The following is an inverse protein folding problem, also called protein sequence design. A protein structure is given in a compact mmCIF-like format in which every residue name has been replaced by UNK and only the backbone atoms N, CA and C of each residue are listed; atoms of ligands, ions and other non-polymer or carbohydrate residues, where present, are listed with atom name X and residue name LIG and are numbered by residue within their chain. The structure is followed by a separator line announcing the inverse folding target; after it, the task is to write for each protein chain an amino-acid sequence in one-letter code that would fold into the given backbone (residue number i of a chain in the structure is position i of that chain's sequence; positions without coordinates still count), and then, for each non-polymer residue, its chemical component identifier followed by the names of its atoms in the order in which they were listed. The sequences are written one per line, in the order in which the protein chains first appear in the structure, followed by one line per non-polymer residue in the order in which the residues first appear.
data_IF_050246762838
#
_entry.id   IF_050246762838
#
_cell.length_a   1.000
_cell.length_b   1.000
_cell.length_c   1.000
_cell.angle_alpha   90.00
_cell.angle_beta   90.00
_cell.angle_gamma   90.00
#
_symmetry.space_group_name_H-M   'P 1'
#
loop_
_entity.id
_entity.type
_entity.pdbx_description
1 polymer ?
#
# COMPACT_ATOMS: atom_id res chain seq x y z
N UNK A 1 -47.23 28.78 46.38
CA UNK A 1 -46.99 28.98 44.77
C UNK A 1 -45.28 28.32 44.29
N UNK A 2 -44.78 27.35 45.00
CA UNK A 2 -43.59 26.80 45.21
C UNK A 2 -43.21 26.05 44.11
N UNK A 3 -44.43 25.15 43.67
CA UNK A 3 -44.13 23.96 43.25
C UNK A 3 -43.76 23.75 41.68
N UNK A 4 -43.71 24.94 41.05
CA UNK A 4 -43.55 24.78 39.29
C UNK A 4 -41.83 24.77 38.90
N UNK A 5 -41.30 25.26 39.57
CA UNK A 5 -39.76 25.14 38.82
C UNK A 5 -38.91 24.00 38.77
N UNK A 6 -39.05 22.73 39.86
CA UNK A 6 -38.38 21.56 39.76
C UNK A 6 -38.48 21.02 38.03
N UNK A 7 -39.69 20.97 37.89
CA UNK A 7 -40.22 20.08 36.58
C UNK A 7 -40.05 21.09 35.31
N UNK A 8 -39.52 22.18 35.52
CA UNK A 8 -39.11 22.85 34.51
C UNK A 8 -37.97 22.74 33.94
N UNK A 9 -36.86 22.58 35.03
CA UNK A 9 -35.34 22.64 35.29
C UNK A 9 -35.45 21.15 34.36
N UNK A 10 -36.15 20.12 34.89
CA UNK A 10 -35.34 18.81 34.29
C UNK A 10 -36.25 18.33 33.17
N UNK A 11 -37.20 19.08 32.57
CA UNK A 11 -37.72 18.58 30.76
C UNK A 11 -36.74 19.40 30.10
N UNK A 12 -36.35 20.57 30.66
CA UNK A 12 -35.25 21.53 29.67
C UNK A 12 -33.79 20.63 29.39
N UNK A 13 -33.15 19.52 30.65
CA UNK A 13 -32.41 18.82 30.21
C UNK A 13 -32.59 17.71 29.77
N UNK A 14 -33.61 17.03 29.67
CA UNK A 14 -34.16 16.02 28.44
C UNK A 14 -34.47 16.51 27.39
N UNK A 15 -35.14 17.66 27.00
CA UNK A 15 -34.65 18.47 25.46
C UNK A 15 -33.54 18.16 24.96
N UNK A 16 -32.46 18.87 26.11
CA UNK A 16 -30.96 19.36 25.76
C UNK A 16 -30.18 17.80 25.33
N UNK A 17 -30.48 16.79 25.64
CA UNK A 17 -30.03 15.41 25.29
C UNK A 17 -30.39 15.04 24.04
N UNK A 18 -31.86 15.19 23.85
CA UNK A 18 -32.53 14.68 22.28
C UNK A 18 -32.19 15.68 21.32
N UNK A 19 -31.83 17.00 21.71
CA UNK A 19 -31.31 17.90 20.52
C UNK A 19 -29.78 16.93 19.99
N UNK A 20 -29.23 16.67 20.67
CA UNK A 20 -27.94 16.08 20.74
C UNK A 20 -27.66 15.04 19.68
N UNK A 21 -28.30 13.79 20.46
CA UNK A 21 -28.89 12.78 19.46
C UNK A 21 -28.97 13.11 17.99
N UNK A 22 -30.31 13.90 17.58
CA UNK A 22 -30.24 13.97 16.49
C UNK A 22 -29.48 14.63 15.75
N UNK A 23 -28.47 15.87 16.40
CA UNK A 23 -27.13 15.97 15.68
C UNK A 23 -26.08 15.21 15.51
N UNK A 24 -26.17 14.04 16.71
CA UNK A 24 -25.46 13.03 15.61
C UNK A 24 -25.68 11.92 14.43
N UNK A 25 -26.67 11.76 14.62
CA UNK A 25 -27.20 11.55 13.44
C UNK A 25 -27.10 12.05 12.35
N UNK A 26 -27.49 12.83 12.39
CA UNK A 26 -27.20 13.84 10.92
C UNK A 26 -24.98 13.52 10.81
N UNK A 27 -24.69 13.92 11.97
CA UNK A 27 -23.20 13.60 11.31
C UNK A 27 -22.47 12.14 10.97
N UNK A 28 -23.28 11.59 11.47
CA UNK A 28 -23.60 9.83 10.79
C UNK A 28 -23.62 9.77 9.75
N UNK A 29 -24.46 10.39 9.44
CA UNK A 29 -25.15 10.31 8.47
C UNK A 29 -24.18 10.78 7.34
N UNK A 30 -23.57 12.20 7.51
CA UNK A 30 -22.99 13.01 6.64
C UNK A 30 -21.29 11.78 6.30
N UNK A 31 -21.15 11.28 7.47
CA UNK A 31 -19.69 11.02 7.56
C UNK A 31 -19.88 9.28 6.82
N UNK A 32 -20.82 8.74 6.94
CA UNK A 32 -21.04 7.64 5.79
C UNK A 32 -21.89 8.12 4.46
N UNK A 33 -22.03 8.45 4.36
CA UNK A 33 -22.41 9.13 2.93
C UNK A 33 -20.93 9.77 2.26
N UNK A 34 -19.91 10.66 3.01
CA UNK A 34 -18.54 10.71 2.61
C UNK A 34 -17.72 9.54 2.80
N UNK A 35 -17.78 8.75 3.31
CA UNK A 35 -17.23 7.81 3.47
C UNK A 35 -17.37 6.68 1.69
N UNK A 36 -18.83 6.32 1.40
CA UNK A 36 -19.25 5.88 0.36
C UNK A 36 -18.91 6.98 -0.65
N UNK A 37 -18.94 8.14 -0.73
CA UNK A 37 -18.63 9.11 -2.14
C UNK A 37 -16.96 8.68 -1.96
N UNK A 38 -16.48 8.41 -1.12
CA UNK A 38 -14.46 8.63 -1.21
C UNK A 38 -14.60 6.97 -1.55
N UNK A 39 -15.17 6.53 -1.07
CA UNK A 39 -14.36 4.88 -1.70
C UNK A 39 -15.23 4.83 -2.96
N UNK A 40 -16.31 5.55 -3.81
CA UNK A 40 -16.71 5.29 -4.96
C UNK A 40 -16.03 6.01 -6.34
N UNK A 41 -15.24 7.19 -5.33
CA UNK A 41 -14.43 7.87 -6.14
C UNK A 41 -12.96 7.04 -6.24
N UNK A 42 -12.27 6.27 -5.09
CA UNK A 42 -11.42 5.65 -5.11
C UNK A 42 -11.27 4.67 -6.67
N UNK A 43 -12.52 3.55 -6.23
CA UNK A 43 -12.54 2.40 -7.57
C UNK A 43 -12.66 3.15 -8.62
N UNK A 44 -13.39 4.29 -8.99
CA UNK A 44 -13.28 5.12 -10.15
C UNK A 44 -12.19 5.37 -10.63
N UNK A 45 -10.95 6.09 -9.93
CA UNK A 45 -9.86 6.25 -10.25
C UNK A 45 -8.63 4.85 -10.47
N UNK A 46 -9.23 3.92 -9.84
CA UNK A 46 -8.58 2.24 -9.68
C UNK A 46 -8.82 1.67 -11.49
N UNK A 47 -10.14 1.83 -11.69
CA UNK A 47 -10.68 1.82 -12.79
C UNK A 47 -10.07 1.94 -14.13
N UNK A 48 -9.71 4.01 -13.71
CA UNK A 48 -8.70 4.58 -14.85
C UNK A 48 -7.55 4.08 -14.93
N UNK A 49 -6.60 3.85 -13.44
CA UNK A 49 -5.38 3.94 -13.52
C UNK A 49 -5.21 2.27 -14.17
N UNK A 50 -6.22 1.10 -14.38
CA UNK A 50 -6.15 -0.17 -15.24
C UNK A 50 -6.40 0.34 -16.05
N UNK A 51 -7.23 1.23 -16.71
CA UNK A 51 -7.44 1.56 -18.37
C UNK A 51 -5.85 1.60 -18.49
N UNK A 52 -4.88 2.75 -18.00
CA UNK A 52 -3.91 3.49 -18.36
C UNK A 52 -2.79 1.93 -18.00
N UNK A 53 -3.07 1.36 -17.39
CA UNK A 53 -1.87 0.21 -17.21
C UNK A 53 -2.24 -0.77 -18.37
N UNK A 54 -3.19 -0.93 -18.83
CA UNK A 54 -3.56 -2.12 -20.31
C UNK A 54 -3.32 -1.32 -21.38
N UNK A 55 -3.15 0.05 -21.57
CA UNK A 55 -2.39 0.92 -22.74
C UNK A 55 -1.40 0.72 -23.04
N UNK A 56 -0.89 0.92 -21.67
CA UNK A 56 0.85 0.91 -21.52
C UNK A 56 1.23 -0.85 -22.16
N UNK A 57 0.36 -1.84 -21.77
CA UNK A 57 0.90 -3.07 -22.13
C UNK A 57 0.70 -3.41 -22.90
N UNK A 58 -0.50 -2.35 -24.07
CA UNK A 58 -0.77 -2.77 -25.34
C UNK A 58 0.57 -2.43 -26.19
N UNK A 59 1.16 -0.89 -25.74
CA UNK A 59 2.17 0.18 -26.24
C UNK A 59 3.23 -1.10 -26.11
N UNK A 60 3.64 -2.03 -25.21
CA UNK A 60 4.96 -2.46 -24.99
C UNK A 60 4.57 -3.99 -26.01
N UNK A 61 3.35 -4.61 -26.03
CA UNK A 61 3.21 -5.60 -26.83
C UNK A 61 3.26 -5.57 -28.14
N UNK A 62 3.18 -4.07 -28.81
CA UNK A 62 3.22 -3.52 -30.02
C UNK A 62 5.35 -3.11 -30.53
N UNK A 63 5.55 -2.86 -29.26
CA UNK A 63 6.97 -2.96 -29.47
C UNK A 63 7.88 -4.57 -29.71
N UNK A 64 7.21 -5.79 -28.78
CA UNK A 64 7.92 -6.70 -29.01
C UNK A 64 7.31 -7.34 -30.44
N UNK A 65 5.98 -6.74 -30.56
CA UNK A 65 5.84 -7.90 -31.82
C UNK A 65 6.65 -7.23 -33.12
N UNK A 66 6.89 -5.35 -32.95
CA UNK A 66 7.89 -5.66 -34.13
C UNK A 66 9.12 -5.99 -34.06
N UNK A 67 9.88 -5.82 -32.79
CA UNK A 67 11.31 -6.43 -32.61
C UNK A 67 11.05 -8.31 -33.08
N UNK A 68 10.31 -8.94 -32.93
CA UNK A 68 10.23 -10.26 -33.40
C UNK A 68 9.95 -10.22 -34.71
N UNK A 69 9.57 -8.98 -35.36
CA UNK A 69 9.04 -9.11 -37.59
C UNK A 69 11.01 -8.47 -37.29
N UNK A 70 11.51 -7.67 -37.22
CA UNK A 70 12.63 -7.23 -37.16
C UNK A 70 13.52 -8.21 -37.25
N UNK A 71 13.53 -8.93 -36.06
CA UNK A 71 14.83 -10.30 -36.20
C UNK A 71 14.34 -11.53 -37.14
N UNK A 72 12.80 -11.49 -37.77
CA UNK A 72 12.42 -12.79 -38.44
C UNK A 72 13.44 -12.16 -39.63
N UNK A 73 13.47 -10.90 -40.03
CA UNK A 73 13.55 -10.24 -41.58
C UNK A 73 15.12 -10.21 -41.36
N UNK A 74 16.21 -9.85 -40.33
CA UNK A 74 17.61 -9.92 -40.54
C UNK A 74 17.87 -11.70 -40.82
N UNK A 75 16.79 -12.68 -40.36
CA UNK A 75 17.45 -13.99 -40.11
C UNK A 75 17.30 -14.35 -42.00
N UNK A 76 16.33 -14.20 -42.08
CA UNK A 76 15.52 -14.17 -43.47
C UNK A 76 17.02 -13.92 -44.19
N UNK A 77 17.34 -12.66 -44.32
CA UNK A 77 18.70 -12.12 -45.13
C UNK A 77 19.99 -12.43 -44.91
N UNK A 78 20.09 -13.36 -43.52
CA UNK A 78 21.55 -13.62 -42.92
C UNK A 78 21.46 -15.08 -44.20
N UNK A 79 20.37 -15.68 -43.82
CA UNK A 79 19.92 -17.13 -44.64
C UNK A 79 20.71 -17.08 -45.80
N UNK A 80 19.45 -16.04 -46.85
CA UNK A 80 19.87 -15.77 -48.13
C UNK A 80 21.32 -15.39 -48.15
N UNK A 81 22.12 -14.47 -47.63
CA UNK A 81 23.04 -14.32 -48.10
C UNK A 81 24.61 -15.47 -48.11
N UNK A 82 24.27 -16.65 -46.92
CA UNK A 82 24.82 -18.01 -46.70
C UNK A 82 24.35 -18.95 -48.09
N UNK A 83 23.11 -18.44 -48.31
CA UNK A 83 22.80 -19.70 -49.83
C UNK A 83 23.74 -19.02 -51.03
N UNK A 84 23.71 -17.65 -51.18
CA UNK A 84 24.06 -17.32 -52.29
C UNK A 84 25.87 -17.01 -52.13
N UNK A 85 26.58 -17.53 -50.83
CA UNK A 85 27.85 -17.99 -50.59
C UNK A 85 27.59 -19.26 -51.12
N UNK A 86 27.10 -20.09 -50.81
CA UNK A 86 27.26 -21.52 -51.05
C UNK A 86 27.30 -21.95 -52.38
N UNK A 87 26.07 -21.45 -53.54
CA UNK A 87 26.10 -21.24 -54.47
C UNK A 87 27.37 -20.86 -55.17
N UNK A 88 27.85 -19.90 -55.00
CA UNK A 88 29.44 -19.03 -55.34
C UNK A 88 30.04 -20.14 -55.58
N UNK A 89 30.61 -20.56 -54.13
CA UNK A 89 31.32 -21.42 -53.81
C UNK A 89 31.42 -22.69 -55.09
N UNK A 90 29.74 -23.25 -55.00
CA UNK A 90 29.84 -24.49 -55.82
C UNK A 90 30.46 -24.30 -57.48
N UNK A 91 29.65 -23.13 -58.12
CA UNK A 91 30.16 -22.37 -59.44
C UNK A 91 31.55 -22.03 -59.88
N UNK A 92 32.37 -21.91 -58.59
CA UNK A 92 34.06 -21.64 -58.45
C UNK A 92 34.62 -23.52 -58.82
N UNK A 93 34.17 -24.12 -58.38
CA UNK A 93 34.26 -25.26 -57.98
C UNK A 93 34.14 -25.91 -59.84
N UNK A 94 32.89 -25.90 -60.18
CA UNK A 94 32.14 -26.18 -61.68
C UNK A 94 33.49 -25.49 -62.81
N UNK A 95 33.78 -24.14 -62.87
CA UNK A 95 34.35 -23.34 -63.20
C UNK A 95 35.80 -23.85 -63.76
N UNK A 96 36.31 -23.72 -62.13
CA UNK A 96 38.09 -24.66 -62.48
C UNK A 96 37.77 -25.90 -63.05
N UNK A 97 36.18 -26.56 -63.28
CA UNK A 97 36.47 -28.07 -63.72
C UNK A 97 36.34 -28.08 -65.02
N UNK A 98 35.39 -27.04 -65.78
CA UNK A 98 35.09 -27.30 -66.76
C UNK A 98 36.62 -26.15 -67.79
N UNK A 99 37.65 -25.15 -67.05
CA UNK A 99 38.88 -24.88 -67.83
C UNK A 99 39.68 -26.10 -67.45
N UNK A 100 39.87 -26.90 -66.82
CA UNK A 100 40.65 -28.01 -66.76
C UNK A 100 40.49 -28.99 -67.62
N UNK A 101 38.84 -29.34 -68.10
CA UNK A 101 38.23 -30.23 -69.37
C UNK A 101 38.79 -29.07 -70.66
N UNK A 102 38.90 -28.23 -70.42
CA UNK A 102 38.58 -27.37 -71.97
C UNK A 102 40.36 -26.88 -72.32
N UNK A 103 41.09 -27.38 -71.23
CA UNK A 103 42.68 -26.75 -71.38
C UNK A 103 43.41 -27.72 -72.65
N UNK A 104 43.05 -29.23 -72.62
CA UNK A 104 43.86 -29.66 -73.99
C UNK A 104 43.30 -29.04 -75.01
N UNK A 105 42.18 -29.48 -75.02
CA UNK A 105 41.12 -28.42 -76.26
C UNK A 105 41.68 -27.33 -77.00
N UNK A 106 41.75 -26.26 -76.22
CA UNK A 106 42.33 -24.90 -76.31
C UNK A 106 44.20 -24.83 -76.87
N UNK A 107 44.83 -25.73 -76.72
CA UNK A 107 46.16 -26.25 -76.68
C UNK A 107 46.01 -26.69 -77.97
N UNK A 108 44.82 -27.57 -77.99
CA UNK A 108 44.94 -28.42 -79.85
C UNK A 108 44.48 -27.41 -80.96
N UNK A 109 43.45 -26.73 -80.69
CA UNK A 109 42.94 -25.70 -81.34
C UNK A 109 44.01 -24.79 -81.77
N UNK A 110 44.65 -24.11 -80.96
CA UNK A 110 46.03 -23.29 -80.92
C UNK A 110 47.07 -24.01 -81.94
N UNK A 111 47.40 -25.39 -81.63
CA UNK A 111 48.29 -26.14 -82.36
C UNK A 111 47.53 -26.26 -83.96
N UNK A 112 46.50 -27.05 -84.29
CA UNK A 112 45.48 -26.58 -85.55
C UNK A 112 45.78 -24.99 -86.28
N UNK A 113 45.63 -24.28 -85.55
CA UNK A 113 45.11 -22.88 -86.07
C UNK A 113 46.80 -22.29 -86.56
N UNK A 114 48.09 -22.56 -85.49
CA UNK A 114 49.06 -22.52 -86.41
C UNK A 114 49.45 -23.43 -87.41
N UNK A 115 48.88 -24.48 -87.51
CA UNK A 115 49.42 -25.07 -88.43
C UNK A 115 48.96 -24.57 -89.96
N UNK A 116 47.52 -24.22 -89.71
CA UNK A 116 46.85 -23.75 -90.55
C UNK A 116 47.72 -22.12 -91.61
N UNK A 117 48.03 -21.59 -90.36
CA UNK A 117 49.05 -20.16 -90.81
C UNK A 117 49.99 -20.29 -91.39
N UNK A 118 50.35 -21.62 -91.58
CA UNK A 118 51.99 -22.09 -92.71
C UNK A 118 51.39 -22.64 -93.51
N UNK A 119 51.77 -22.43 -94.78
CA UNK A 119 51.44 -22.90 -96.04
C UNK A 119 52.12 -24.18 -96.70
N UNK A 120 50.97 -25.18 -96.95
CA UNK A 120 51.22 -26.68 -96.88
C UNK A 120 51.90 -27.43 -97.82
N UNK A 121 53.09 -26.79 -98.21
CA UNK A 121 53.54 -27.36 -99.35
C UNK A 121 54.39 -28.37 -99.16
N UNK A 122 54.74 -28.71 -97.37
CA UNK A 122 55.22 -30.08 -96.64
C UNK A 122 53.91 -31.37 -96.13
N UNK A 123 53.00 -30.59 -96.30
CA UNK A 123 51.71 -31.39 -96.14
C UNK A 123 51.24 -32.42 -97.09
N UNK A 124 51.31 -32.43 -98.02
CA UNK A 124 51.02 -33.12 -99.14
C UNK A 124 52.25 -34.65 -99.30
N UNK A 125 53.44 -34.41 -98.66
CA UNK A 125 53.99 -35.55 -98.91
C UNK A 125 53.71 -36.74 -97.98
N UNK A 126 53.42 -36.23 -96.90
CA UNK A 126 53.40 -37.90 -95.76
C UNK A 126 51.94 -38.41 -96.00
N UNK A 127 51.79 -40.01 -96.03
CA UNK A 127 50.75 -40.74 -96.14
C UNK A 127 50.47 -41.02 -95.24
N UNK A 128 49.21 -40.65 -94.87
CA UNK A 128 48.36 -40.55 -93.70
C UNK A 128 47.88 -39.61 -92.93
N UNK A 129 48.47 -37.99 -93.23
CA UNK A 129 47.84 -36.86 -92.74
C UNK A 129 46.67 -36.75 -92.88
N UNK A 130 45.93 -36.98 -93.85
CA UNK A 130 44.46 -36.56 -94.37
C UNK A 130 43.49 -37.50 -93.80
N UNK A 131 43.62 -39.26 -92.71
CA UNK A 131 43.09 -39.76 -92.52
C UNK A 131 43.35 -39.02 -90.15
N UNK A 132 44.56 -39.04 -90.10
CA UNK A 132 44.19 -38.17 -88.96
C UNK A 132 43.85 -37.18 -88.44
N UNK A 133 43.70 -35.80 -89.76
CA UNK A 133 43.23 -34.50 -89.80
C UNK A 133 41.30 -34.91 -89.54
N UNK A 134 41.14 -36.45 -90.70
CA UNK A 134 39.75 -36.61 -90.25
C UNK A 134 39.37 -37.11 -88.92
N UNK A 135 40.29 -37.87 -88.72
CA UNK A 135 39.57 -38.05 -86.99
C UNK A 135 39.76 -37.37 -86.16
N UNK A 136 40.71 -36.34 -85.80
CA UNK A 136 40.47 -35.04 -85.20
C UNK A 136 39.44 -34.73 -85.18
N UNK A 137 39.29 -34.15 -86.39
CA UNK A 137 37.55 -33.43 -86.51
C UNK A 137 36.70 -34.30 -86.24
N UNK A 138 36.85 -35.54 -86.32
CA UNK A 138 35.14 -36.12 -86.11
C UNK A 138 35.56 -36.38 -84.38
N UNK A 139 36.09 -36.53 -83.59
CA UNK A 139 36.47 -36.24 -82.50
C UNK A 139 35.63 -35.22 -82.05
N UNK A 140 36.33 -33.73 -82.67
CA UNK A 140 35.96 -32.32 -82.36
C UNK A 140 34.48 -32.04 -82.68
N UNK A 141 34.19 -32.97 -83.46
CA UNK A 141 32.41 -32.44 -84.01
C UNK A 141 32.00 -33.36 -82.91
N UNK A 142 32.35 -34.33 -81.86
CA UNK A 142 31.27 -35.19 -81.12
C UNK A 142 31.57 -34.23 -79.40
N UNK A 143 32.92 -33.56 -79.38
CA UNK A 143 32.96 -33.37 -77.83
C UNK A 143 32.93 -32.33 -78.06
N UNK A 144 32.59 -30.53 -78.90
CA UNK A 144 32.35 -29.22 -78.95
C UNK A 144 30.98 -29.26 -78.37
N UNK A 145 30.43 -29.83 -78.69
CA UNK A 145 28.98 -29.54 -78.33
C UNK A 145 28.53 -29.78 -77.07
N UNK A 146 29.27 -30.50 -76.19
CA UNK A 146 28.99 -30.93 -75.10
C UNK A 146 29.68 -30.14 -74.24
N UNK A 147 30.52 -29.43 -74.66
CA UNK A 147 31.33 -28.33 -74.12
C UNK A 147 30.88 -27.02 -74.19
N UNK A 148 30.07 -26.91 -75.32
CA UNK A 148 29.17 -25.76 -75.56
C UNK A 148 27.74 -25.59 -74.71
N UNK A 149 27.46 -26.87 -74.46
CA UNK A 149 26.26 -27.14 -73.51
C UNK A 149 26.66 -26.78 -72.21
N UNK A 150 27.30 -27.41 -71.56
CA UNK A 150 28.05 -27.40 -70.13
C UNK A 150 27.88 -25.38 -70.00
N UNK A 151 29.10 -25.21 -70.75
CA UNK A 151 29.53 -23.45 -70.73
C UNK A 151 28.26 -22.78 -70.29
N UNK A 152 27.33 -23.29 -71.23
CA UNK A 152 25.81 -22.58 -71.45
C UNK A 152 24.72 -22.64 -70.14
N UNK A 153 24.71 -24.19 -69.75
CA UNK A 153 24.59 -24.34 -68.31
C UNK A 153 25.13 -23.05 -67.13
N UNK A 154 26.63 -23.18 -66.81
CA UNK A 154 27.02 -22.60 -65.81
C UNK A 154 27.36 -20.76 -66.28
N UNK A 155 26.69 -20.89 -67.59
CA UNK A 155 26.69 -18.76 -67.69
C UNK A 155 25.14 -18.85 -67.03
N UNK A 156 24.20 -19.97 -67.58
CA UNK A 156 23.13 -19.78 -67.17
C UNK A 156 22.79 -19.69 -65.21
N UNK A 157 23.39 -20.57 -64.78
CA UNK A 157 23.46 -20.78 -63.15
C UNK A 157 24.23 -19.50 -62.57
N UNK A 158 25.16 -18.69 -63.14
CA UNK A 158 25.84 -17.45 -63.29
C UNK A 158 24.75 -16.21 -63.19
N UNK A 159 24.44 -16.52 -63.96
CA UNK A 159 23.53 -15.29 -64.27
C UNK A 159 22.31 -15.05 -63.27
N UNK A 160 21.81 -16.05 -63.05
CA UNK A 160 21.03 -16.58 -62.08
C UNK A 160 21.34 -16.15 -60.33
N UNK A 161 22.34 -16.84 -60.09
CA UNK A 161 23.76 -16.02 -58.93
C UNK A 161 23.47 -15.10 -58.78
N UNK A 162 23.63 -13.99 -59.78
CA UNK A 162 23.99 -12.69 -59.94
C UNK A 162 22.33 -11.92 -59.88
N UNK A 163 21.34 -12.74 -60.31
CA UNK A 163 20.16 -12.05 -59.81
C UNK A 163 19.59 -12.17 -58.25
N UNK A 164 19.98 -13.24 -58.00
CA UNK A 164 19.83 -13.77 -56.63
C UNK A 164 20.97 -12.50 -55.77
N UNK A 165 21.74 -12.26 -55.91
CA UNK A 165 22.59 -11.11 -55.42
C UNK A 165 22.13 -10.14 -55.29
N UNK A 166 21.73 -9.47 -56.61
CA UNK A 166 20.98 -8.18 -56.69
C UNK A 166 19.88 -8.09 -55.31
N UNK A 167 19.08 -9.65 -55.56
CA UNK A 167 17.82 -9.30 -54.80
C UNK A 167 17.79 -9.28 -53.30
N UNK A 168 19.35 -9.70 -52.93
CA UNK A 168 19.32 -9.82 -51.38
C UNK A 168 20.42 -8.74 -51.04
N UNK A 169 20.72 -7.82 -52.06
CA UNK A 169 21.43 -6.49 -51.66
C UNK A 169 19.95 -5.43 -51.67
N UNK A 170 18.86 -5.38 -52.37
CA UNK A 170 17.84 -4.64 -52.68
C UNK A 170 17.19 -4.78 -50.96
N UNK A 171 16.95 -6.36 -50.56
CA UNK A 171 16.27 -6.45 -49.66
C UNK A 171 17.49 -6.29 -48.46
N UNK A 172 18.62 -6.12 -48.08
CA UNK A 172 19.17 -5.63 -47.44
C UNK A 172 19.04 -4.20 -46.81
N UNK A 173 19.04 -3.30 -48.28
CA UNK A 173 18.88 -1.80 -48.29
C UNK A 173 17.81 -1.70 -47.05
N UNK A 174 16.47 -2.36 -48.13
CA UNK A 174 15.38 -2.40 -47.94
C UNK A 174 15.07 -2.45 -46.24
N UNK A 175 15.54 -3.43 -45.55
CA UNK A 175 15.83 -3.89 -44.00
C UNK A 175 16.09 -2.69 -43.40
N UNK A 176 17.44 -2.86 -44.04
CA UNK A 176 18.43 -1.28 -43.24
C UNK A 176 17.31 0.19 -43.01
N UNK A 177 16.59 0.33 -44.02
CA UNK A 177 15.95 1.46 -44.38
C UNK A 177 14.63 1.02 -43.09
N UNK A 178 13.76 -0.14 -43.14
CA UNK A 178 12.80 -0.42 -42.37
C UNK A 178 13.31 -0.33 -41.09
N UNK A 179 14.56 -0.66 -40.36
CA UNK A 179 14.68 -0.90 -39.34
C UNK A 179 15.26 0.45 -38.34
N UNK A 180 15.90 1.37 -39.30
CA UNK A 180 15.82 3.11 -38.84
C UNK A 180 14.84 3.70 -38.64
N UNK A 181 13.00 3.19 -39.80
CA UNK A 181 11.93 3.69 -39.21
C UNK A 181 10.87 3.06 -38.29
N UNK A 182 11.56 1.92 -37.66
CA UNK A 182 11.05 1.14 -36.71
C UNK A 182 11.97 1.59 -35.67
N UNK A 183 12.96 2.14 -35.43
CA UNK A 183 13.64 2.90 -33.85
C UNK A 183 12.77 3.81 -33.69
N UNK A 184 12.49 4.75 -34.79
CA UNK A 184 11.66 5.75 -34.25
C UNK A 184 10.39 5.74 -33.93
N UNK A 185 9.70 4.48 -34.35
CA UNK A 185 8.16 4.13 -33.89
C UNK A 185 8.64 3.52 -32.28
N UNK A 186 9.73 2.59 -32.35
CA UNK A 186 9.69 2.61 -31.54
C UNK A 186 10.00 3.38 -29.86
N UNK A 187 10.56 4.32 -30.82
CA UNK A 187 11.04 5.34 -29.38
C UNK A 187 9.78 6.32 -29.10
N UNK A 188 8.64 6.29 -30.01
CA UNK A 188 7.38 6.57 -29.99
C UNK A 188 6.45 6.16 -29.37
N UNK A 189 6.62 4.51 -29.07
CA UNK A 189 5.92 3.59 -28.01
C UNK A 189 6.33 3.52 -26.85
N UNK A 190 7.66 3.91 -26.26
CA UNK A 190 8.44 3.72 -25.44
C UNK A 190 7.97 5.16 -24.59
N UNK A 191 7.44 5.96 -25.60
CA UNK A 191 7.54 7.59 -24.64
C UNK A 191 5.93 7.38 -24.36
N UNK A 192 5.09 6.40 -25.65
CA UNK A 192 3.62 6.64 -25.19
C UNK A 192 3.73 5.64 -23.33
N UNK A 193 4.37 4.60 -24.01
CA UNK A 193 4.31 3.44 -22.83
C UNK A 193 4.48 4.09 -21.20
N UNK A 194 5.67 5.26 -21.35
CA UNK A 194 5.90 5.78 -20.38
C UNK A 194 4.77 7.07 -19.95
N UNK A 195 4.57 7.71 -20.55
CA UNK A 195 3.25 8.54 -20.42
C UNK A 195 2.08 7.64 -19.74
N UNK A 196 1.67 6.17 -20.44
CA UNK A 196 0.36 5.44 -19.67
C UNK A 196 0.92 5.44 -18.48
N UNK A 197 1.56 4.47 -18.07
CA UNK A 197 2.10 4.05 -16.92
C UNK A 197 2.89 5.31 -15.79
N UNK A 198 2.93 6.47 -15.91
CA UNK A 198 2.97 7.29 -14.83
C UNK A 198 1.81 8.27 -14.62
N UNK A 199 0.91 7.88 -15.84
CA UNK A 199 -0.65 8.18 -15.99
C UNK A 199 -1.09 7.31 -14.67
N UNK A 200 -1.24 5.76 -15.00
CA UNK A 200 -1.96 5.09 -14.04
C UNK A 200 -1.03 5.23 -12.79
N UNK A 201 -0.06 5.62 -12.44
CA UNK A 201 0.86 5.64 -11.11
C UNK A 201 -0.37 6.82 -10.32
N UNK A 202 0.17 7.78 -11.12
CA UNK A 202 -0.82 8.97 -10.32
C UNK A 202 -1.78 9.10 -10.06
N UNK A 203 -2.87 8.02 -11.50
CA UNK A 203 -4.23 8.22 -10.40
C UNK A 203 -4.28 6.61 -9.43
N UNK A 204 -3.53 5.52 -9.56
CA UNK A 204 -3.51 4.72 -8.24
C UNK A 204 -2.81 5.88 -6.93
N UNK A 205 -2.12 6.36 -6.71
CA UNK A 205 -1.70 6.95 -5.58
C UNK A 205 -3.10 8.10 -5.04
N UNK A 206 -3.55 8.46 -5.92
CA UNK A 206 -4.59 9.77 -5.66
C UNK A 206 -6.06 8.36 -5.06
N UNK A 207 -5.94 7.28 -5.91
CA UNK A 207 -7.04 5.93 -5.59
C UNK A 207 -7.10 5.94 -4.06
N UNK A 208 -5.33 5.50 -3.80
CA UNK A 208 -5.02 5.08 -2.23
C UNK A 208 -5.93 6.30 -1.65
N UNK A 209 -4.83 7.48 -1.93
CA UNK A 209 -5.34 8.47 -0.97
C UNK A 209 -6.99 9.16 -0.58
N UNK A 210 -7.69 8.34 -1.32
CA UNK A 210 -9.16 8.85 -1.49
C UNK A 210 -9.91 7.14 -0.49
N UNK A 211 -9.14 6.05 -0.91
CA UNK A 211 -9.80 5.13 -0.23
C UNK A 211 -9.28 5.60 1.24
N UNK A 212 -7.97 5.74 2.24
CA UNK A 212 -7.75 5.77 3.40
C UNK A 212 -8.63 7.12 3.76
N UNK A 213 -9.03 8.34 2.96
CA UNK A 213 -10.29 9.13 3.48
C UNK A 213 -11.36 8.35 3.76
N UNK A 214 -11.90 7.22 2.68
CA UNK A 214 -12.97 6.57 2.85
C UNK A 214 -13.17 5.85 4.30
N UNK A 215 -11.95 5.14 4.79
CA UNK A 215 -11.33 4.40 6.09
C UNK A 215 -11.55 5.26 7.04
N UNK A 216 -10.81 6.70 6.93
CA UNK A 216 -11.05 7.62 8.13
C UNK A 216 -12.37 8.26 8.09
N UNK A 217 -13.27 8.18 7.60
CA UNK A 217 -14.73 8.45 7.80
C UNK A 217 -15.61 7.63 7.79
N UNK A 218 -14.89 6.30 7.48
CA UNK A 218 -15.86 5.12 8.51
C UNK A 218 -15.24 4.41 9.75
N UNK A 219 -14.45 4.88 10.24
CA UNK A 219 -14.00 4.83 11.51
C UNK A 219 -14.68 5.81 12.58
N UNK A 220 -14.80 7.29 11.64
CA UNK A 220 -15.21 8.74 12.65
C UNK A 220 -16.69 8.19 12.63
N UNK A 221 -17.92 7.61 11.72
CA UNK A 221 -18.65 7.51 11.59
C UNK A 221 -19.18 6.17 12.84
N UNK A 222 -18.31 5.13 12.93
CA UNK A 222 -18.01 4.03 14.43
C UNK A 222 -18.16 5.10 15.20
N UNK A 223 -17.14 5.83 15.87
CA UNK A 223 -16.95 6.42 16.70
C UNK A 223 -18.31 7.33 16.81
N UNK A 224 -19.00 7.85 16.04
CA UNK A 224 -19.97 8.70 16.32
C UNK A 224 -21.38 7.42 16.83
N UNK A 225 -21.29 6.17 15.88
CA UNK A 225 -22.52 4.96 16.22
C UNK A 225 -22.08 4.74 18.47
N UNK A 226 -20.63 4.40 18.53
CA UNK A 226 -20.36 4.50 20.00
C UNK A 226 -20.57 5.60 20.88
N UNK A 227 -20.33 6.25 20.42
CA UNK A 227 -21.00 7.75 21.62
C UNK A 227 -22.62 7.93 21.80
N UNK A 228 -23.22 7.63 20.91
CA UNK A 228 -24.69 7.56 20.49
C UNK A 228 -25.30 6.35 21.42
N UNK A 229 -24.32 5.33 21.14
CA UNK A 229 -25.04 4.30 22.22
C UNK A 229 -24.83 4.49 24.31
N UNK A 230 -22.94 5.14 24.13
CA UNK A 230 -23.33 5.82 25.58
C UNK A 230 -24.07 6.76 25.97
N UNK A 231 -24.45 7.66 25.42
CA UNK A 231 -25.78 9.09 25.32
C UNK A 231 -26.83 7.92 25.53
N UNK A 232 -27.03 7.17 24.87
CA UNK A 232 -28.66 6.83 24.62
C UNK A 232 -29.09 5.88 25.86
N UNK A 233 -27.94 5.08 26.26
CA UNK A 233 -27.81 4.32 27.66
C UNK A 233 -27.85 5.41 28.98
N UNK A 234 -26.77 6.58 29.38
CA UNK A 234 -27.36 7.58 30.06
C UNK A 234 -28.43 8.37 29.87
N UNK A 235 -28.78 8.31 28.96
CA UNK A 235 -30.60 9.04 29.02
C UNK A 235 -31.67 7.90 29.33
N UNK A 236 -31.40 7.05 29.01
CA UNK A 236 -32.33 5.66 29.91
C UNK A 236 -32.32 5.62 31.06
N UNK A 237 -30.95 5.71 31.85
CA UNK A 237 -30.70 5.37 33.10
C UNK A 237 -31.53 6.80 34.02
N UNK A 238 -31.01 7.66 33.15
CA UNK A 238 -31.62 9.45 33.84
C UNK A 238 -33.01 9.34 33.86
N UNK A 239 -33.87 8.58 33.13
CA UNK A 239 -35.11 8.56 32.92
C UNK A 239 -35.56 7.42 33.96
N UNK A 240 -34.85 5.93 33.91
CA UNK A 240 -34.98 5.58 35.08
C UNK A 240 -35.17 6.59 36.55
N UNK A 241 -34.23 6.83 36.92
CA UNK A 241 -33.39 7.63 38.12
C UNK A 241 -35.02 8.85 38.15
N UNK A 242 -35.64 9.76 37.07
CA UNK A 242 -36.50 10.35 37.16
C UNK A 242 -38.37 9.74 37.56
N UNK A 243 -38.25 8.88 37.10
CA UNK A 243 -39.16 7.79 37.48
C UNK A 243 -39.61 7.07 39.04
N UNK A 244 -38.02 7.34 39.94
CA UNK A 244 -38.13 6.78 41.04
C UNK A 244 -38.76 7.72 41.89
N UNK A 245 -39.95 7.41 43.12
CA UNK A 245 -40.36 8.07 43.94
C UNK A 245 -39.09 9.19 44.42
N UNK A 246 -39.72 10.25 44.38
CA UNK A 246 -38.83 11.36 45.07
C UNK A 246 -38.35 11.17 46.25
N UNK A 247 -36.92 11.58 46.78
CA UNK A 247 -36.95 11.08 48.28
C UNK A 247 -37.73 11.80 49.53
N UNK A 248 -38.49 10.71 50.20
CA UNK A 248 -38.89 11.24 51.29
C UNK A 248 -38.07 12.05 52.03
N UNK A 249 -38.39 13.71 52.56
CA UNK A 249 -38.30 14.48 53.37
C UNK A 249 -38.02 13.38 54.80
N UNK A 250 -36.68 13.71 54.96
CA UNK A 250 -35.98 12.58 56.27
C UNK A 250 -36.86 13.60 57.65
N UNK A 251 -37.45 12.76 58.25
CA UNK A 251 -38.24 13.12 59.13
C UNK A 251 -37.17 14.03 60.66
N UNK A 252 -37.49 14.99 60.86
CA UNK A 252 -36.99 15.51 61.84
C UNK A 252 -37.26 15.22 63.11
N UNK A 253 -36.87 13.46 63.35
CA UNK A 253 -36.40 13.04 64.50
C UNK A 253 -35.48 13.41 65.14
N UNK A 254 -35.49 13.92 66.46
CA UNK A 254 -34.69 14.06 67.18
C UNK A 254 -33.82 13.10 67.82
N UNK A 255 -32.63 13.63 67.37
CA UNK A 255 -31.20 12.86 68.15
C UNK A 255 -30.51 11.67 67.33
N UNK A 256 -30.12 11.87 65.99
CA UNK A 256 -29.27 11.26 65.56
C UNK A 256 -28.01 11.90 65.35
N UNK A 257 -27.05 12.28 66.41
CA UNK A 257 -25.53 12.49 66.27
C UNK A 257 -24.73 11.92 65.89
N UNK A 258 -24.86 12.66 64.18
CA UNK A 258 -23.81 12.13 63.52
C UNK A 258 -22.15 12.84 63.98
N UNK A 259 -21.48 12.20 63.75
CA UNK A 259 -20.28 12.55 65.00
C UNK A 259 -19.79 14.13 64.17
N UNK A 260 -19.50 15.11 65.32
CA UNK A 260 -19.20 15.96 65.17
C UNK A 260 -17.74 15.83 65.27
N UNK A 261 -16.74 16.19 64.05
CA UNK A 261 -15.69 16.05 64.12
C UNK A 261 -14.95 16.95 64.69
N UNK A 262 -14.50 16.85 66.09
CA UNK A 262 -13.48 18.00 66.54
C UNK A 262 -11.95 17.91 65.71
N UNK A 263 -11.24 18.98 65.54
CA UNK A 263 -10.86 18.63 64.77
C UNK A 263 -9.40 18.37 65.02
N UNK A 264 -9.13 17.56 66.28
CA UNK A 264 -8.05 16.85 66.21
C UNK A 264 -7.77 15.28 65.53
N UNK A 265 -8.42 15.05 64.95
CA UNK A 265 -9.35 13.36 64.33
C UNK A 265 -8.72 13.19 62.59
N UNK A 266 -8.74 14.10 62.14
CA UNK A 266 -8.70 13.98 60.48
C UNK A 266 -7.37 13.54 60.39
N UNK A 267 -7.24 12.52 59.90
CA UNK A 267 -5.97 12.03 59.48
C UNK A 267 -5.73 11.43 57.91
N UNK A 268 -4.78 11.24 57.46
CA UNK A 268 -4.27 10.76 55.98
C UNK A 268 -4.10 9.52 55.99
N UNK A 269 -5.19 8.82 54.73
CA UNK A 269 -5.75 7.74 54.55
C UNK A 269 -4.48 6.38 54.16
N UNK A 270 -3.51 6.86 54.12
CA UNK A 270 -2.48 6.10 53.84
C UNK A 270 -0.98 6.39 54.09
N UNK A 271 0.00 5.82 54.46
CA UNK A 271 1.08 6.23 54.63
C UNK A 271 1.97 6.48 53.57
N UNK A 272 2.38 7.68 52.99
CA UNK A 272 3.33 7.94 51.90
C UNK A 272 3.62 9.11 51.62
N UNK A 273 4.65 9.53 50.46
CA UNK A 273 4.97 10.15 49.78
C UNK A 273 4.02 11.44 49.36
N UNK A 274 4.10 12.31 49.45
CA UNK A 274 3.21 13.58 49.03
C UNK A 274 3.50 13.57 47.27
N UNK A 275 3.43 13.43 46.36
CA UNK A 275 3.53 13.79 44.90
C UNK A 275 2.17 14.40 44.13
N UNK A 276 1.44 15.37 45.08
CA UNK A 276 1.10 16.25 44.05
C UNK A 276 0.07 17.28 45.59
N UNK A 277 -0.05 18.47 45.36
CA UNK A 277 -0.37 19.42 46.31
C UNK A 277 -1.49 19.66 46.58
N UNK A 278 -2.67 20.21 46.66
CA UNK A 278 -4.06 21.19 47.02
C UNK A 278 -3.36 22.20 46.16
N UNK A 279 -4.32 22.51 45.10
CA UNK A 279 -4.38 23.63 44.24
C UNK A 279 -3.10 23.69 43.47
N UNK A 280 -2.36 22.32 43.24
CA UNK A 280 -1.04 22.27 42.32
C UNK A 280 -1.82 22.10 40.54
N UNK A 281 -1.43 22.85 39.59
CA UNK A 281 -1.92 22.79 38.30
C UNK A 281 -1.28 21.47 38.08
N UNK A 282 -1.99 20.50 37.26
CA UNK A 282 -1.75 19.10 36.79
C UNK A 282 -1.11 19.61 35.48
N UNK A 283 -0.41 18.27 34.98
CA UNK A 283 0.49 18.69 33.54
C UNK A 283 -0.97 18.93 32.46
N UNK A 284 -2.12 18.60 33.02
CA UNK A 284 -3.12 18.47 31.92
C UNK A 284 -4.04 20.33 32.48
N UNK A 285 -3.70 20.87 32.87
CA UNK A 285 -3.77 22.03 33.26
C UNK A 285 -4.91 22.58 34.09
N UNK A 286 -5.75 21.28 34.70
CA UNK A 286 -6.68 21.22 35.62
C UNK A 286 -5.82 21.43 37.32
N UNK A 287 -6.54 22.25 38.17
CA UNK A 287 -5.87 22.38 39.80
C UNK A 287 -6.54 21.31 40.29
N UNK A 288 -5.61 21.22 41.24
CA UNK A 288 -5.47 19.63 41.97
C UNK A 288 -6.55 20.04 43.55
N UNK A 289 -7.52 19.48 43.26
CA UNK A 289 -8.65 19.46 44.51
C UNK A 289 -8.61 18.83 45.87
N UNK A 290 -7.12 18.11 45.71
CA UNK A 290 -7.05 17.52 47.06
C UNK A 290 -5.43 17.12 46.91
N UNK A 291 -5.31 15.92 47.93
CA UNK A 291 -3.62 15.79 47.78
C UNK A 291 -3.25 14.32 47.09
N UNK A 292 -2.31 13.70 46.28
CA UNK A 292 -1.82 12.28 46.25
C UNK A 292 -0.66 12.01 46.68
N UNK A 293 -1.18 10.57 47.46
CA UNK A 293 0.31 10.10 48.08
C UNK A 293 0.28 9.24 47.28
N UNK A 294 1.71 8.75 47.04
CA UNK A 294 2.54 7.32 46.24
C UNK A 294 2.76 6.87 47.45
N UNK A 295 2.11 5.48 47.79
CA UNK A 295 2.00 4.16 48.43
C UNK A 295 3.23 3.08 48.00
N UNK A 296 3.46 2.28 49.00
CA UNK A 296 3.54 0.94 48.68
C UNK A 296 2.25 0.07 48.30
N UNK A 297 2.70 -1.16 47.29
CA UNK A 297 1.67 -1.52 46.80
C UNK A 297 0.89 -2.50 47.96
N UNK A 298 -0.34 -2.46 47.61
CA UNK A 298 -1.57 -3.08 48.64
C UNK A 298 -0.98 -2.52 50.02
N UNK A 299 -1.01 -1.56 50.41
CA UNK A 299 -1.03 -0.57 51.73
C UNK A 299 -2.73 -0.58 52.09
N UNK A 300 -2.97 -0.54 53.15
CA UNK A 300 -4.29 -0.56 53.66
C UNK A 300 -4.37 0.66 53.25
N UNK A 301 -5.93 1.12 53.25
CA UNK A 301 -6.57 2.61 52.95
C UNK A 301 -7.88 2.43 53.99
N UNK A 302 -6.81 3.69 54.69
CA UNK A 302 -7.79 3.76 56.06
C UNK A 302 -9.16 4.97 55.45
N UNK A 303 -10.06 5.00 56.54
CA UNK A 303 -10.95 6.03 56.50
C UNK A 303 -10.51 7.62 57.11
N UNK A 304 -9.98 8.61 56.54
CA UNK A 304 -9.79 9.67 57.07
C UNK A 304 -10.28 10.53 58.58
N UNK A 305 -11.51 10.21 58.03
CA UNK A 305 -12.15 10.54 59.48
C UNK A 305 -13.56 9.49 59.69
N UNK A 306 -14.17 9.64 60.84
CA UNK A 306 -15.45 8.41 61.25
C UNK A 306 -16.82 9.24 59.97
N UNK A 307 -17.17 8.20 59.61
CA UNK A 307 -18.45 8.89 58.56
C UNK A 307 -19.15 7.56 58.31
N UNK A 308 -20.19 7.93 56.96
CA UNK A 308 -21.35 7.31 56.40
C UNK A 308 -20.67 7.11 55.06
N UNK A 309 -20.48 5.98 54.08
CA UNK A 309 -20.17 5.64 53.42
C UNK A 309 -21.31 5.88 52.32
N UNK A 310 -20.82 6.99 51.57
CA UNK A 310 -21.66 7.50 50.40
C UNK A 310 -21.99 6.68 48.97
N UNK A 311 -20.86 6.29 49.06
CA UNK A 311 -20.22 5.66 47.85
C UNK A 311 -19.10 4.83 47.84
N UNK A 312 -19.36 3.51 47.37
CA UNK A 312 -17.86 2.66 46.83
C UNK A 312 -17.93 1.96 46.12
N UNK A 313 -17.18 1.76 44.93
CA UNK A 313 -16.99 1.48 43.78
C UNK A 313 -16.21 1.95 42.27
N UNK A 314 -15.78 1.30 41.65
CA UNK A 314 -14.68 1.57 40.19
C UNK A 314 -15.56 2.72 39.69
N UNK A 315 -14.05 3.88 39.43
CA UNK A 315 -14.73 5.54 38.40
C UNK A 315 -13.61 5.33 37.14
N UNK A 316 -14.29 4.89 36.11
CA UNK A 316 -13.30 5.09 35.19
C UNK A 316 -12.42 6.00 34.78
N UNK A 317 -10.44 5.73 34.58
CA UNK A 317 -9.92 6.76 34.86
C UNK A 317 -9.15 7.25 36.55
N UNK A 318 -10.15 7.09 37.47
CA UNK A 318 -9.70 7.56 39.21
C UNK A 318 -9.36 6.06 39.59
N UNK A 319 -9.40 4.65 39.27
CA UNK A 319 -9.87 3.80 39.91
C UNK A 319 -10.58 3.23 41.12
N UNK A 320 -10.47 2.31 42.09
CA UNK A 320 -11.61 2.74 43.13
C UNK A 320 -11.64 4.09 43.96
N UNK A 321 -13.36 4.68 43.83
CA UNK A 321 -13.47 5.41 44.50
C UNK A 321 -14.45 4.87 45.86
N UNK A 322 -14.02 5.92 47.13
CA UNK A 322 -14.72 5.71 48.43
C UNK A 322 -15.12 7.22 48.82
N UNK A 323 -16.14 7.56 49.07
CA UNK A 323 -16.87 9.04 49.35
C UNK A 323 -16.82 8.89 50.48
N UNK A 324 -16.68 9.27 51.73
CA UNK A 324 -17.45 9.76 53.22
C UNK A 324 -17.95 11.02 53.41
N UNK A 325 -18.87 10.33 54.07
CA UNK A 325 -19.58 11.76 54.69
C UNK A 325 -19.56 11.93 56.52
N UNK A 326 -19.09 12.69 56.61
CA UNK A 326 -18.85 13.32 58.07
C UNK A 326 -19.49 13.87 59.00
N UNK A 327 -20.50 13.93 58.20
CA UNK A 327 -21.86 14.82 58.86
C UNK A 327 -21.54 16.44 58.54
N UNK A 328 -22.43 17.78 59.22
CA UNK A 328 -22.27 19.17 59.39
C UNK A 328 -21.36 19.55 58.04
N UNK A 329 -22.14 19.14 56.80
CA UNK A 329 -21.55 19.44 55.25
C UNK A 329 -20.16 18.80 55.03
N UNK A 330 -19.28 18.23 55.83
CA UNK A 330 -17.90 17.78 55.61
C UNK A 330 -18.04 16.15 54.67
N UNK A 331 -17.04 15.94 53.63
CA UNK A 331 -17.18 15.14 53.01
C UNK A 331 -15.93 14.90 52.24
N UNK A 332 -15.61 13.35 52.49
CA UNK A 332 -14.10 13.19 52.48
C UNK A 332 -13.77 11.79 50.93
N UNK A 333 -13.31 12.11 49.58
CA UNK A 333 -13.34 11.84 48.91
C UNK A 333 -12.27 10.88 48.52
N UNK A 334 -11.64 9.63 48.94
CA UNK A 334 -10.55 8.75 48.57
C UNK A 334 -10.94 7.72 47.12
N UNK A 335 -9.68 8.15 46.10
CA UNK A 335 -9.88 7.43 45.44
C UNK A 335 -8.09 6.60 44.50
N UNK A 336 -7.69 5.94 43.74
CA UNK A 336 -7.19 5.50 43.70
C UNK A 336 -6.59 3.79 44.47
N UNK A 337 -7.90 3.33 44.88
CA UNK A 337 -8.11 2.05 45.43
C UNK A 337 -7.85 1.38 44.59
N UNK A 338 -7.04 -0.17 44.84
CA UNK A 338 -6.79 -1.17 43.83
C UNK A 338 -8.04 -2.24 44.21
N UNK A 339 -8.35 -2.44 45.38
CA UNK A 339 -9.71 -2.97 45.81
C UNK A 339 -10.48 -2.12 47.27
N UNK A 340 -11.71 -2.51 47.15
CA UNK A 340 -12.24 -1.53 48.23
C UNK A 340 -13.04 -2.61 49.47
N UNK A 341 -13.08 -2.87 50.03
CA UNK A 341 -13.69 -3.42 51.16
C UNK A 341 -15.09 -3.10 51.82
N UNK A 342 -15.51 -1.95 51.73
CA UNK A 342 -16.68 -1.24 52.20
C UNK A 342 -17.50 -0.93 51.37
N UNK A 343 -19.49 -0.51 51.65
CA UNK A 343 -20.17 -1.15 50.82
C UNK A 343 -20.94 0.18 50.86
N UNK A 344 -22.21 1.34 50.27
CA UNK A 344 -22.39 2.36 50.23
C UNK A 344 -23.76 2.19 51.58
N UNK A 345 -23.76 2.72 52.53
CA UNK A 345 -24.67 2.40 53.83
C UNK A 345 -23.85 2.50 54.97
N UNK A 346 -22.15 1.48 55.07
CA UNK A 346 -21.50 1.29 55.75
C UNK A 346 -21.23 2.68 56.72
N UNK A 347 -21.43 2.65 58.43
CA UNK A 347 -20.78 3.21 59.11
C UNK A 347 -19.17 3.15 59.48
N UNK A 348 -18.19 3.63 59.15
CA UNK A 348 -16.60 3.61 59.22
C UNK A 348 -16.47 4.81 60.65
N UNK A 349 -15.61 4.20 61.25
CA UNK A 349 -15.00 4.53 62.32
C UNK A 349 -13.60 5.32 61.97
N UNK A 350 -13.32 6.24 62.22
CA UNK A 350 -11.91 6.90 61.90
C UNK A 350 -10.96 5.82 62.09
N UNK A 351 -10.33 5.74 60.65
CA UNK A 351 -9.13 5.07 60.74
C UNK A 351 -9.70 3.31 60.50
N UNK A 352 -10.74 3.06 60.03
CA UNK A 352 -11.29 1.70 60.02
C UNK A 352 -10.40 1.42 58.20
N UNK A 353 -10.40 0.04 57.38
CA UNK A 353 -10.23 -0.04 56.44
C UNK A 353 -10.65 0.15 55.52
N UNK A 354 -11.12 1.01 54.19
CA UNK A 354 -11.65 1.19 53.40
C UNK A 354 -11.58 0.69 52.01
N UNK A 355 -9.79 -0.08 52.10
CA UNK A 355 -9.73 -0.78 50.98
C UNK A 355 -8.33 -1.04 50.78
N UNK A 356 -7.64 -1.25 49.64
CA UNK A 356 -5.98 -1.60 49.45
C UNK A 356 -5.77 -0.46 48.57
N UNK A 357 -4.45 -0.21 48.48
CA UNK A 357 -4.22 0.07 47.23
C UNK A 357 -3.66 -0.31 46.21
N UNK A 358 -3.74 -0.14 44.76
CA UNK A 358 -3.43 -0.87 43.59
C UNK A 358 -2.18 -1.61 43.57
N UNK A 359 -1.76 -2.17 42.80
CA UNK A 359 -0.57 -2.88 42.32
C UNK A 359 1.11 -2.00 41.65
N UNK A 360 0.33 -1.00 41.78
CA UNK A 360 0.99 0.00 40.85
C UNK A 360 1.14 -0.19 39.57
N UNK A 361 2.43 0.45 38.31
CA UNK A 361 1.92 0.00 36.78
C UNK A 361 3.39 0.37 36.26
N UNK A 362 4.20 -0.37 35.93
CA UNK A 362 5.37 -0.26 35.23
C UNK A 362 6.73 0.55 35.87
N UNK A 363 6.86 -0.20 36.89
CA UNK A 363 7.83 0.61 38.09
C UNK A 363 7.49 1.35 39.00
N UNK A 364 6.08 2.44 38.57
CA UNK A 364 5.58 3.35 39.26
C UNK A 364 4.61 2.64 40.60
N UNK A 365 5.11 3.24 41.38
CA UNK A 365 4.38 3.26 43.11
C UNK A 365 2.89 3.69 43.06
N UNK A 366 2.03 2.66 43.08
CA UNK A 366 0.64 3.08 43.29
C UNK A 366 0.07 4.55 43.82
N UNK A 367 -0.67 5.41 43.02
CA UNK A 367 -1.09 6.70 43.86
C UNK A 367 -2.31 6.48 44.49
N UNK A 368 -2.93 7.39 45.78
CA UNK A 368 -4.09 7.56 46.29
C UNK A 368 -4.33 9.06 46.48
N UNK A 369 -5.48 9.30 45.89
CA UNK A 369 -5.71 10.70 46.27
C UNK A 369 -6.62 11.40 47.58
N UNK A 370 -6.27 11.96 47.96
CA UNK A 370 -7.78 12.36 49.04
C UNK A 370 -8.32 14.11 49.34
N UNK A 371 -9.17 13.76 48.71
CA UNK A 371 -9.89 15.20 48.98
C UNK A 371 -10.80 15.65 49.74
N UNK A 372 -10.85 16.64 50.45
CA UNK A 372 -11.49 16.97 51.49
C UNK A 372 -12.39 18.23 51.47
N UNK A 373 -13.85 18.21 51.61
CA UNK A 373 -14.78 18.99 50.99
C UNK A 373 -15.53 19.41 52.40
N UNK A 374 -16.14 21.04 52.40
CA UNK A 374 -17.13 21.03 53.19
C UNK A 374 -18.45 22.20 51.80
N UNK A 375 -19.32 21.92 52.44
CA UNK A 375 -20.71 22.22 51.62
C UNK A 375 -20.19 22.58 50.29
N UNK A 376 -19.50 21.21 49.41
CA UNK A 376 -19.13 20.99 48.29
C UNK A 376 -18.02 21.58 47.60
N UNK A 377 -16.91 22.19 48.86
CA UNK A 377 -16.12 22.93 48.37
C UNK A 377 -14.85 22.32 48.63
N UNK A 378 -13.78 21.90 47.80
CA UNK A 378 -12.24 21.75 48.43
C UNK A 378 -11.85 22.34 49.33
N UNK A 379 -11.44 21.46 50.51
CA UNK A 379 -10.71 22.58 51.50
C UNK A 379 -9.16 21.77 51.54
N UNK A 380 -8.26 22.30 51.48
CA UNK A 380 -6.81 22.39 51.57
C UNK A 380 -6.62 21.16 53.36
N UNK A 381 -6.53 20.14 53.11
CA UNK A 381 -6.07 18.71 54.27
C UNK A 381 -4.97 19.66 55.00
N UNK A 382 -3.87 19.78 54.31
CA UNK A 382 -2.69 20.42 54.77
C UNK A 382 -2.79 21.31 56.54
N UNK A 383 -3.66 21.95 55.76
CA UNK A 383 -4.07 23.17 56.90
C UNK A 383 -5.11 22.58 58.69
N UNK A 384 -5.41 21.65 58.11
CA UNK A 384 -5.95 20.48 59.00
C UNK A 384 -5.03 19.74 60.02
N UNK A 385 -4.26 18.97 59.25
CA UNK A 385 -3.28 18.32 59.67
C UNK A 385 -1.80 18.68 59.88
N UNK A 386 -2.19 19.32 61.47
CA UNK A 386 -1.22 20.08 62.52
C UNK A 386 0.43 20.18 62.30
#
# INVERSE_FOLDING_TARGET
MRRRHGVLALAALALLGATDIAADQRRLADARAGAAAAQARAQALERQAGAERNAAAIAQAKERAMAARVAAAEAEVTAARARVDLVAGLLEQQQAKLAKAQAPLAHLLAAMQSMAARPPVAAVAQPGSVADLAHVRAVFATVAPVIAARSATVRAELAATRRVRAQVTVAARALTETTAKLESERQALARLEARHRGRAEALGQVAIDESNRALALGEAARDIVDRMAERGEAQATAGELLALPGPVPRPLGAGVMGPVIPSDTYRLPVKGRVTGGFGEISDSGVRARGITLSTVPYAPILAPAGGEVRYAGAFRGYGGIVILNHGTGWTSLVTGLGGISVKPGDHVAAGAVLGRAGRGRGGVEPRVTVELRRDGRPMDIAAILG
#
